data_IF_655964450891
#
_entry.id   IF_655964450891
#
_cell.length_a   1.000
_cell.length_b   1.000
_cell.length_c   1.000
_cell.angle_alpha   90.00
_cell.angle_beta   90.00
_cell.angle_gamma   90.00
#
_symmetry.space_group_name_H-M   'P 1'
#
loop_
_entity.id
_entity.type
_entity.pdbx_description
1 polymer ?
#
# COMPACT_ATOMS: atom_id res chain seq x y z
N UNK A 1 -2.94 -30.25 43.23
CA UNK A 1 -3.64 -29.62 42.31
C UNK A 1 -3.54 -30.80 41.35
N UNK A 2 -5.17 -30.74 41.17
CA UNK A 2 -5.92 -31.80 40.05
C UNK A 2 -6.16 -31.22 39.00
N UNK A 3 -6.00 -32.03 37.92
CA UNK A 3 -6.13 -31.68 36.88
C UNK A 3 -7.20 -30.38 35.78
N UNK A 4 -8.41 -30.52 36.40
CA UNK A 4 -9.47 -29.32 36.42
C UNK A 4 -8.92 -28.29 36.79
N UNK A 5 -8.38 -28.13 38.03
CA UNK A 5 -7.89 -26.69 38.45
C UNK A 5 -6.42 -25.72 37.98
N UNK A 6 -5.80 -26.97 37.03
CA UNK A 6 -4.84 -26.51 36.10
C UNK A 6 -5.36 -26.02 34.86
N UNK A 7 -6.39 -26.76 34.16
CA UNK A 7 -7.35 -26.56 32.84
C UNK A 7 -7.92 -25.11 33.19
N UNK A 8 -8.20 -24.80 33.99
CA UNK A 8 -9.32 -23.69 34.68
C UNK A 8 -8.38 -22.04 34.71
N UNK A 9 -7.08 -22.50 35.47
CA UNK A 9 -6.01 -21.21 34.84
C UNK A 9 -5.51 -21.09 33.69
N UNK A 10 -5.36 -22.47 32.83
CA UNK A 10 -4.96 -22.07 31.44
C UNK A 10 -5.95 -21.58 30.60
N UNK A 11 -7.69 -21.65 30.91
CA UNK A 11 -8.47 -21.14 30.13
C UNK A 11 -8.39 -19.91 30.93
N UNK A 12 -8.41 -19.24 31.74
CA UNK A 12 -8.22 -17.50 32.43
C UNK A 12 -6.94 -16.91 32.02
N UNK A 13 -5.82 -17.62 31.55
CA UNK A 13 -4.52 -17.22 31.26
C UNK A 13 -5.15 -16.93 29.50
N UNK A 14 -5.60 -17.89 28.86
CA UNK A 14 -6.24 -17.69 27.38
C UNK A 14 -6.83 -16.99 27.01
N UNK A 15 -7.62 -16.27 28.22
CA UNK A 15 -8.84 -15.46 28.17
C UNK A 15 -8.11 -14.13 28.69
N UNK A 16 -7.43 -13.68 29.42
CA UNK A 16 -6.89 -11.99 29.63
C UNK A 16 -5.79 -12.17 28.45
N UNK A 17 -4.87 -13.53 28.12
CA UNK A 17 -4.00 -13.01 26.64
C UNK A 17 -4.91 -12.31 25.69
N UNK A 18 -6.30 -13.43 25.50
CA UNK A 18 -7.14 -12.55 24.18
C UNK A 18 -7.74 -11.12 24.64
N UNK A 19 -7.63 -10.88 25.82
CA UNK A 19 -8.41 -9.49 25.97
C UNK A 19 -7.72 -8.68 26.02
N UNK A 20 -5.97 -8.55 26.43
CA UNK A 20 -4.89 -8.27 25.97
C UNK A 20 -4.59 -7.58 24.55
N UNK A 21 -5.10 -8.77 23.61
CA UNK A 21 -4.71 -8.80 22.28
C UNK A 21 -5.72 -7.91 21.43
N UNK A 22 -6.79 -8.37 22.11
CA UNK A 22 -7.84 -7.88 21.91
C UNK A 22 -8.38 -6.06 21.93
N UNK A 23 -7.28 -5.58 23.22
CA UNK A 23 -6.97 -4.21 23.34
C UNK A 23 -6.24 -3.32 22.23
N UNK A 24 -5.38 -4.27 21.57
CA UNK A 24 -4.13 -3.27 20.94
C UNK A 24 -4.13 -3.65 19.19
N UNK A 25 -6.07 -4.23 18.65
CA UNK A 25 -6.40 -4.49 17.20
C UNK A 25 -8.14 -4.22 17.10
N UNK A 26 -8.25 -3.28 16.22
CA UNK A 26 -9.59 -2.62 16.23
C UNK A 26 -10.16 -3.81 15.89
N UNK A 27 -11.62 -4.01 15.90
CA UNK A 27 -12.39 -5.04 16.10
C UNK A 27 -12.97 -5.36 13.89
N UNK A 28 -12.47 -6.17 13.35
CA UNK A 28 -12.65 -5.96 11.74
C UNK A 28 -11.48 -5.93 11.39
N UNK A 29 -10.28 -5.70 11.72
CA UNK A 29 -9.21 -5.49 11.55
C UNK A 29 -8.72 -5.95 10.28
N UNK A 30 -8.34 -5.79 9.12
CA UNK A 30 -7.90 -3.90 8.85
C UNK A 30 -9.56 -4.00 7.68
N UNK A 31 -9.56 -2.44 8.75
CA UNK A 31 -11.34 -2.01 8.85
C UNK A 31 -11.05 -1.52 7.26
N UNK A 32 -9.90 -1.17 6.60
CA UNK A 32 -10.07 -0.66 4.90
C UNK A 32 -10.21 -1.79 3.89
N UNK A 33 -10.52 -2.21 3.03
CA UNK A 33 -10.13 -2.81 2.44
C UNK A 33 -9.75 -2.34 1.11
N UNK A 34 -8.47 -3.36 0.34
CA UNK A 34 -7.30 -2.99 -0.95
C UNK A 34 -6.90 -4.04 -0.97
N UNK A 35 -6.09 -3.57 -1.56
CA UNK A 35 -4.55 -4.89 -2.34
C UNK A 35 -3.97 -5.76 -1.26
N UNK A 36 -4.18 -6.33 -0.58
CA UNK A 36 -3.52 -7.09 0.40
C UNK A 36 -3.53 -8.11 0.94
N UNK A 37 -2.47 -9.29 1.62
CA UNK A 37 -3.38 -10.22 2.71
C UNK A 37 -3.14 -9.62 4.06
N UNK A 38 -4.25 -10.28 4.74
CA UNK A 38 -4.07 -10.05 5.98
C UNK A 38 -3.70 -11.11 7.06
N UNK A 39 -2.47 -11.37 8.05
CA UNK A 39 -2.19 -12.70 8.87
C UNK A 39 -2.50 -12.36 10.03
N UNK A 40 -1.19 -12.83 10.52
CA UNK A 40 -1.69 -12.89 11.81
C UNK A 40 -1.06 -11.28 12.67
N UNK A 41 -2.89 -10.96 13.39
CA UNK A 41 -2.69 -9.02 13.48
C UNK A 41 -1.52 -8.95 14.73
N UNK A 42 -1.21 -10.13 15.43
CA UNK A 42 0.17 -9.62 16.67
C UNK A 42 1.66 -9.36 16.23
N UNK A 43 1.73 -9.46 14.59
CA UNK A 43 2.98 -9.49 14.67
C UNK A 43 2.87 -7.74 14.40
N UNK A 44 4.45 -7.55 14.55
CA UNK A 44 4.83 -6.21 14.64
C UNK A 44 5.14 -5.70 13.34
N UNK A 45 4.92 -6.32 12.02
CA UNK A 45 5.77 -5.78 11.07
C UNK A 45 4.33 -5.92 9.65
N UNK A 46 4.56 -4.63 9.15
CA UNK A 46 3.72 -4.44 7.48
C UNK A 46 4.65 -4.24 6.68
N UNK A 47 4.40 -4.61 5.37
CA UNK A 47 5.32 -5.24 3.95
C UNK A 47 4.30 -4.13 3.12
N UNK A 48 4.75 -3.07 2.37
CA UNK A 48 4.42 -2.46 1.18
C UNK A 48 5.14 -2.96 -0.24
N UNK A 49 4.73 -3.28 -0.98
CA UNK A 49 5.38 -4.15 -2.23
C UNK A 49 5.36 -3.53 -3.48
N UNK A 50 5.41 -2.08 -3.21
CA UNK A 50 5.43 -0.98 -4.15
C UNK A 50 4.21 -1.13 -5.41
N UNK A 51 5.29 -1.62 -6.67
CA UNK A 51 4.96 -2.02 -7.72
C UNK A 51 5.54 -3.66 -8.36
N UNK A 52 5.67 -4.49 -7.25
CA UNK A 52 6.00 -5.69 -7.43
C UNK A 52 5.08 -6.51 -7.24
N UNK A 53 4.90 -7.52 -7.96
CA UNK A 53 4.36 -8.88 -7.60
C UNK A 53 5.16 -9.85 -6.77
N UNK A 54 5.25 -10.32 -5.77
CA UNK A 54 5.65 -11.06 -4.86
C UNK A 54 5.19 -11.49 -4.31
N UNK A 55 5.88 -12.92 -4.07
CA UNK A 55 4.94 -14.29 -3.13
C UNK A 55 4.63 -13.24 -1.56
N UNK A 56 3.57 -12.57 -1.89
CA UNK A 56 2.94 -12.05 -0.90
C UNK A 56 2.54 -12.84 0.29
N UNK A 57 1.74 -13.88 0.15
CA UNK A 57 1.45 -15.52 1.16
C UNK A 57 2.98 -16.32 1.92
N UNK A 58 4.01 -16.15 1.32
CA UNK A 58 5.56 -16.34 1.53
C UNK A 58 5.84 -14.92 2.86
N UNK A 59 5.53 -14.11 2.40
CA UNK A 59 6.11 -12.84 3.33
C UNK A 59 5.61 -12.62 4.60
N UNK A 60 3.95 -12.94 4.14
CA UNK A 60 2.81 -12.51 5.28
C UNK A 60 3.20 -14.03 6.73
N UNK A 61 3.63 -14.64 6.39
CA UNK A 61 4.56 -15.35 7.02
C UNK A 61 5.31 -14.43 8.18
N UNK A 62 5.57 -13.58 8.04
CA UNK A 62 6.55 -12.80 9.05
C UNK A 62 5.66 -11.02 9.23
N UNK A 63 5.06 -11.07 8.67
CA UNK A 63 3.79 -9.73 8.01
C UNK A 63 2.36 -10.22 9.26
N UNK A 64 1.83 -8.88 9.80
CA UNK A 64 0.90 -9.00 9.99
C UNK A 64 -0.35 -8.52 8.41
N UNK A 65 0.27 -8.08 7.99
CA UNK A 65 -0.38 -7.40 6.38
C UNK A 65 0.92 -7.57 5.49
N UNK A 66 0.47 -7.91 4.20
CA UNK A 66 1.38 -7.16 3.37
C UNK A 66 0.17 -6.88 2.09
N UNK A 67 1.02 -6.41 1.21
CA UNK A 67 0.32 -5.86 -0.24
C UNK A 67 1.16 -4.35 -0.84
N UNK A 68 0.48 -4.71 -2.16
CA UNK A 68 0.77 -3.16 -2.76
C UNK A 68 0.58 -1.91 -2.48
N UNK A 69 1.12 -0.97 -2.68
CA UNK A 69 0.78 0.40 -2.53
C UNK A 69 1.54 1.28 -3.50
N UNK A 70 0.74 1.64 -4.87
CA UNK A 70 0.74 1.84 -5.60
C UNK A 70 1.10 3.75 -6.06
N UNK A 71 0.34 4.14 -5.03
CA UNK A 71 -0.05 5.80 -5.11
C UNK A 71 0.63 6.64 -4.14
N UNK A 72 1.60 7.56 -3.67
CA UNK A 72 1.67 8.61 -2.65
C UNK A 72 0.49 9.20 -2.10
N UNK A 73 -1.11 9.05 -2.69
CA UNK A 73 -1.86 9.65 -2.03
C UNK A 73 -3.19 8.74 -1.37
N UNK A 74 -4.34 8.53 -1.97
CA UNK A 74 -5.36 7.86 -1.69
C UNK A 74 -4.66 6.59 -1.08
N UNK A 75 -3.67 5.86 -1.87
CA UNK A 75 -3.05 4.38 -1.43
C UNK A 75 -1.90 4.40 0.06
N UNK A 76 -1.86 5.69 0.11
CA UNK A 76 -0.84 5.60 1.41
C UNK A 76 -2.07 5.98 2.29
N UNK A 77 -3.02 6.53 2.24
CA UNK A 77 -4.09 7.15 3.36
C UNK A 77 -4.61 5.82 3.86
N UNK A 78 -4.90 5.05 2.80
CA UNK A 78 -5.42 3.68 3.29
C UNK A 78 -4.75 2.68 4.43
N UNK A 79 -3.31 2.50 3.75
CA UNK A 79 -2.29 1.96 4.15
C UNK A 79 -1.86 2.53 5.37
N UNK A 80 -2.10 3.83 5.92
CA UNK A 80 -1.74 4.51 7.23
C UNK A 80 -2.90 4.28 8.01
N UNK A 81 -4.27 4.24 7.44
CA UNK A 81 -5.37 3.70 8.14
C UNK A 81 -5.88 2.65 8.54
N UNK A 82 -5.34 1.58 8.15
CA UNK A 82 -4.90 -0.14 8.47
C UNK A 82 -3.36 0.04 9.08
N UNK A 83 -2.64 0.70 9.27
CA UNK A 83 -1.51 0.45 10.79
C UNK A 83 -1.86 0.66 12.20
N UNK A 84 -2.69 2.14 11.99
CA UNK A 84 -2.94 2.77 13.11
C UNK A 84 -4.31 2.35 13.74
N UNK A 85 -4.38 1.47 13.09
CA UNK A 85 -6.07 0.62 13.77
C UNK A 85 -5.44 -0.77 14.19
N UNK A 86 -3.86 -0.96 14.73
CA UNK A 86 -3.64 -2.33 15.05
C UNK A 86 -2.32 -1.78 15.32
N UNK A 87 -2.29 -1.64 16.89
CA UNK A 87 -0.78 -1.49 17.51
C UNK A 87 0.26 -1.81 17.52
N UNK A 88 -0.13 -3.57 17.45
CA UNK A 88 0.86 -4.64 17.20
C UNK A 88 1.87 -3.91 16.57
N UNK A 89 1.67 -2.99 14.69
CA UNK A 89 2.16 -2.60 13.84
C UNK A 89 3.28 -1.68 14.39
N UNK A 90 4.44 -1.94 14.38
CA UNK A 90 5.50 -1.30 14.63
C UNK A 90 6.64 -0.99 13.39
N UNK A 91 6.96 -1.86 12.70
CA UNK A 91 7.96 -1.64 11.66
C UNK A 91 6.74 -1.97 10.34
N UNK A 92 7.23 -0.80 9.32
CA UNK A 92 7.08 -0.47 8.13
C UNK A 92 8.18 -1.10 6.98
N UNK A 93 8.03 -2.12 6.67
CA UNK A 93 8.93 -2.34 5.06
C UNK A 93 8.46 -2.09 3.70
N UNK A 94 9.53 -1.03 3.41
CA UNK A 94 8.59 -0.93 1.63
C UNK A 94 10.29 -1.65 0.65
N UNK A 95 9.30 -2.17 0.04
CA UNK A 95 10.04 -3.15 -0.80
C UNK A 95 9.46 -3.31 -2.24
N UNK A 96 10.27 -3.75 -3.18
CA UNK A 96 9.93 -4.05 -4.93
C UNK A 96 9.86 -2.80 -5.32
N UNK A 97 9.61 -2.82 -6.77
CA UNK A 97 10.02 -1.88 -7.84
C UNK A 97 9.58 -0.41 -7.27
N UNK A 98 10.23 0.36 -7.63
CA UNK A 98 10.09 2.03 -6.91
C UNK A 98 8.81 2.16 -8.25
N UNK A 99 7.82 3.32 -8.40
CA UNK A 99 6.53 3.29 -8.75
C UNK A 99 7.31 4.40 -9.34
N UNK A 100 7.13 4.23 -10.83
CA UNK A 100 7.86 5.08 -11.64
C UNK A 100 6.50 6.78 -12.04
N UNK A 101 7.29 7.97 -11.42
CA UNK A 101 6.33 8.97 -11.71
C UNK A 101 5.63 9.55 -9.88
N UNK A 102 4.82 8.36 -9.67
CA UNK A 102 4.33 8.43 -8.43
C UNK A 102 5.40 8.40 -6.86
N UNK A 103 6.72 7.88 -7.03
CA UNK A 103 7.57 7.64 -5.71
C UNK A 103 7.33 7.32 -5.15
N UNK A 104 6.35 6.30 -4.65
CA UNK A 104 5.44 6.30 -3.27
C UNK A 104 6.23 5.41 -2.16
N UNK A 105 7.51 4.93 -2.81
CA UNK A 105 8.83 4.30 -1.61
C UNK A 105 9.04 5.28 -0.93
N UNK A 106 9.80 6.62 -1.66
CA UNK A 106 10.51 7.61 -0.95
C UNK A 106 9.78 8.26 -0.60
N UNK A 107 7.98 8.53 -0.69
CA UNK A 107 7.09 9.49 0.00
C UNK A 107 6.54 8.49 1.17
N UNK A 108 6.93 7.23 1.51
CA UNK A 108 6.46 7.05 2.70
C UNK A 108 7.67 7.31 3.74
N UNK A 109 8.77 7.00 3.16
CA UNK A 109 9.88 7.64 4.20
C UNK A 109 9.87 9.41 4.46
N UNK A 110 9.53 10.26 3.34
CA UNK A 110 9.27 11.54 3.68
C UNK A 110 7.82 11.68 4.84
N UNK A 111 6.59 11.44 4.56
CA UNK A 111 5.99 10.77 5.27
C UNK A 111 6.39 10.48 6.81
N UNK A 112 6.62 9.51 7.43
CA UNK A 112 7.64 9.25 8.34
C UNK A 112 8.31 10.24 9.03
N UNK A 113 9.48 10.87 8.39
CA UNK A 113 10.06 11.03 8.88
C UNK A 113 9.91 12.88 9.18
N UNK A 114 8.95 13.38 7.79
CA UNK A 114 8.84 15.13 8.01
C UNK A 114 7.33 15.34 8.48
N UNK A 115 6.19 14.24 8.27
CA UNK A 115 5.24 14.48 8.37
C UNK A 115 4.62 15.02 6.81
N UNK A 116 3.21 16.04 7.64
CA UNK A 116 2.61 17.07 6.26
C UNK A 116 2.57 18.00 6.76
N UNK A 117 2.55 19.02 5.71
CA UNK A 117 2.31 20.41 5.71
C UNK A 117 0.97 20.72 6.02
N UNK A 118 0.23 22.19 6.24
CA UNK A 118 -1.08 22.66 6.44
C UNK A 118 -2.05 22.60 5.38
N UNK A 119 -1.55 22.08 4.13
CA UNK A 119 -2.35 21.08 2.97
C UNK A 119 -2.11 19.92 2.78
N UNK A 120 -2.00 19.65 4.24
CA UNK A 120 -1.94 17.50 3.65
C UNK A 120 -0.65 17.34 2.84
N UNK A 121 -0.15 18.10 2.09
CA UNK A 121 1.59 17.70 1.11
C UNK A 121 1.99 17.07 2.14
N UNK A 122 2.73 15.82 1.60
CA UNK A 122 3.95 14.98 2.32
C UNK A 122 5.70 15.90 2.01
N UNK A 123 5.86 16.26 3.63
CA UNK A 123 7.44 17.15 3.32
C UNK A 123 8.24 16.77 2.49
N UNK A 124 8.84 17.48 1.86
CA UNK A 124 9.97 16.71 1.14
C UNK A 124 10.04 15.29 0.20
N UNK A 125 8.53 14.70 0.29
CA UNK A 125 8.20 13.84 -1.10
C UNK A 125 8.53 13.92 -2.45
N UNK A 126 9.30 13.46 -3.19
CA UNK A 126 9.68 13.71 -4.74
C UNK A 126 8.16 13.00 -5.47
N UNK A 127 7.18 12.60 -4.98
CA UNK A 127 6.21 12.37 -6.03
C UNK A 127 5.73 13.09 -6.48
N UNK A 128 4.74 12.99 -7.57
CA UNK A 128 3.88 13.86 -8.33
C UNK A 128 2.78 14.81 -7.71
N UNK A 129 1.98 14.12 -6.50
CA UNK A 129 1.30 14.25 -5.78
C UNK A 129 1.22 13.43 -4.43
N UNK A 130 1.93 13.96 -3.84
CA UNK A 130 1.73 13.35 -2.25
C UNK A 130 1.14 14.40 -1.57
N UNK A 131 -0.14 14.15 -1.56
CA UNK A 131 -1.38 14.55 -0.58
C UNK A 131 -1.81 13.61 0.09
N UNK A 132 -1.86 13.51 1.57
CA UNK A 132 -3.04 12.94 1.93
C UNK A 132 -3.84 13.65 2.80
N UNK A 133 -4.84 14.46 2.08
CA UNK A 133 -5.92 15.50 2.42
C UNK A 133 -6.77 14.62 3.60
N UNK A 134 -7.26 13.00 3.35
CA UNK A 134 -8.31 11.96 3.92
C UNK A 134 -7.63 11.92 5.49
N UNK A 135 -6.29 11.95 5.64
CA UNK A 135 -5.73 11.48 7.00
C UNK A 135 -6.02 12.75 7.75
N UNK A 136 -6.76 12.98 9.16
CA UNK A 136 -6.54 13.99 9.99
C UNK A 136 -4.94 14.55 10.39
N UNK A 137 -4.55 15.22 10.49
CA UNK A 137 -2.76 15.38 11.57
C UNK A 137 -2.69 14.19 12.67
N UNK A 138 -3.86 14.05 12.98
CA UNK A 138 -3.60 13.23 14.36
C UNK A 138 -3.31 11.62 13.98
N UNK A 139 -3.71 11.45 13.06
CA UNK A 139 -3.25 10.23 12.10
C UNK A 139 -2.03 9.52 11.75
N UNK A 140 -1.52 11.03 11.30
CA UNK A 140 -0.07 11.04 10.39
C UNK A 140 0.57 10.91 11.46
N UNK A 141 0.38 11.70 13.10
CA UNK A 141 1.29 12.05 13.67
C UNK A 141 1.34 10.68 14.51
N UNK A 142 0.07 10.23 14.68
CA UNK A 142 -0.06 8.45 15.31
C UNK A 142 0.84 7.37 14.61
N UNK A 143 0.90 7.55 13.28
CA UNK A 143 1.63 6.69 12.13
C UNK A 143 3.06 6.70 12.18
N UNK A 144 3.49 8.39 12.90
CA UNK A 144 5.16 8.72 12.85
C UNK A 144 5.49 7.92 14.02
N UNK A 145 4.46 8.00 15.35
CA UNK A 145 4.79 7.91 16.57
C UNK A 145 4.81 6.24 17.08
N UNK A 146 3.83 5.79 16.09
CA UNK A 146 3.61 3.95 15.98
C UNK A 146 4.75 3.21 15.39
N UNK A 147 5.34 3.72 14.34
CA UNK A 147 5.81 3.15 13.77
C UNK A 147 7.43 3.19 14.10
N UNK A 148 8.19 2.59 14.56
CA UNK A 148 9.71 2.61 14.75
C UNK A 148 10.63 3.05 13.67
N UNK A 149 10.21 1.77 12.58
CA UNK A 149 11.40 2.20 12.01
C UNK A 149 10.64 1.80 10.89
N UNK A 150 10.78 2.84 9.43
CA UNK A 150 10.26 2.26 7.92
C UNK A 150 12.02 1.61 7.78
N UNK A 151 11.25 0.49 7.19
CA UNK A 151 12.53 -0.25 6.24
C UNK A 151 12.54 -0.43 4.79
N UNK A 152 13.69 0.31 4.53
CA UNK A 152 13.54 0.84 3.21
C UNK A 152 14.65 -0.38 2.31
N UNK A 153 13.86 -0.95 1.36
CA UNK A 153 14.36 -2.22 0.48
C UNK A 153 13.68 -1.71 -0.67
N UNK A 154 13.47 -0.46 -1.09
CA UNK A 154 12.87 0.54 -2.45
C UNK A 154 13.93 -0.50 -3.55
N UNK A 155 13.30 -1.01 -4.67
CA UNK A 155 14.29 -1.74 -5.45
C UNK A 155 14.62 -3.03 -5.22
N UNK A 156 14.26 -3.51 -3.72
CA UNK A 156 14.39 -5.11 -3.88
C UNK A 156 13.23 -5.96 -3.89
N UNK A 157 13.69 -6.65 -5.03
CA UNK A 157 12.24 -8.29 -5.28
C UNK A 157 12.87 -9.54 -4.75
N UNK A 158 14.29 -9.44 -4.56
CA UNK A 158 14.68 -10.85 -3.71
C UNK A 158 13.72 -11.22 -2.33
N UNK A 159 12.60 -12.02 -2.04
CA UNK A 159 12.00 -12.25 -0.55
C UNK A 159 13.37 -12.45 0.19
N UNK A 160 14.00 -13.55 -0.41
CA UNK A 160 14.61 -13.71 1.18
C UNK A 160 15.81 -12.76 1.46
N UNK A 161 16.15 -12.35 0.89
CA UNK A 161 16.58 -10.42 1.29
C UNK A 161 15.68 -10.03 2.04
N UNK A 162 14.28 -10.03 1.71
CA UNK A 162 13.23 -9.18 2.48
C UNK A 162 12.77 -9.93 3.62
N UNK A 163 12.75 -11.21 3.59
CA UNK A 163 12.79 -12.17 5.00
C UNK A 163 13.83 -12.10 6.13
N UNK A 164 15.35 -11.89 5.28
CA UNK A 164 16.28 -11.62 6.37
C UNK A 164 16.37 -10.57 6.74
N UNK A 165 16.09 -9.28 6.89
CA UNK A 165 15.64 -7.89 6.67
C UNK A 165 14.99 -7.88 7.95
N UNK A 166 13.90 -8.43 7.40
CA UNK A 166 12.72 -8.78 8.61
C UNK A 166 12.90 -9.68 10.08
N UNK A 167 14.08 -10.46 9.89
CA UNK A 167 14.19 -11.13 10.48
C UNK A 167 15.50 -11.09 11.67
N UNK A 168 15.79 -9.71 11.26
CA UNK A 168 16.77 -8.88 12.14
C UNK A 168 16.30 -7.58 12.53
N UNK A 169 14.90 -7.69 12.64
CA UNK A 169 14.45 -6.71 13.37
C UNK A 169 14.01 -7.15 15.08
N UNK A 170 14.35 -5.89 16.04
CA UNK A 170 14.39 -6.40 17.25
C UNK A 170 12.67 -6.63 17.59
N UNK A 171 12.61 -7.57 18.37
CA UNK A 171 11.82 -7.95 19.08
C UNK A 171 10.75 -6.66 19.85
N UNK A 172 9.67 -5.98 19.72
CA UNK A 172 9.12 -5.17 20.36
C UNK A 172 7.50 -5.42 20.50
N UNK A 173 7.18 -4.70 21.69
CA UNK A 173 5.72 -5.17 22.23
C UNK A 173 4.86 -3.49 21.24
N UNK A 174 3.53 -3.74 21.53
CA UNK A 174 2.67 -2.89 20.64
C UNK A 174 2.87 -1.50 21.06
N UNK A 175 2.71 -0.76 20.42
CA UNK A 175 2.47 0.65 20.82
C UNK A 175 1.15 0.94 21.93
N UNK A 176 2.06 2.08 22.79
CA UNK A 176 1.01 2.17 24.10
C UNK A 176 -0.11 2.23 24.13
N UNK A 177 -0.85 3.41 23.02
CA UNK A 177 -2.08 3.74 22.95
C UNK A 177 -3.13 2.89 21.83
N UNK A 178 -4.49 2.80 22.78
CA UNK A 178 -5.47 2.15 21.65
C UNK A 178 -4.99 2.22 20.37
N UNK A 179 -5.49 1.05 19.62
CA UNK A 179 -6.00 1.15 18.46
C UNK A 179 -6.73 2.78 17.62
N UNK A 180 -6.56 3.69 16.70
CA UNK A 180 -6.60 4.47 15.78
C UNK A 180 -7.60 3.96 14.80
N UNK A 181 -9.09 4.13 15.47
CA UNK A 181 -9.94 4.13 13.61
C UNK A 181 -10.21 5.21 13.17
N UNK A 182 -10.00 5.27 12.06
CA UNK A 182 -10.40 6.65 10.89
C UNK A 182 -11.42 5.78 10.33
N UNK A 183 -12.27 7.26 9.76
CA UNK A 183 -13.42 7.21 8.77
C UNK A 183 -12.70 8.04 7.99
N UNK A 184 -11.84 7.58 6.85
CA UNK A 184 -11.74 8.24 5.45
C UNK A 184 -12.84 8.72 4.82
N UNK A 185 -12.73 10.59 4.56
CA UNK A 185 -13.72 10.59 3.60
C UNK A 185 -14.07 10.39 2.45
N UNK A 186 -15.21 9.36 2.48
CA UNK A 186 -16.10 9.24 1.16
C UNK A 186 -15.64 8.26 0.27
N UNK A 187 -15.63 6.99 1.06
CA UNK A 187 -16.60 5.95 -0.12
C UNK A 187 -17.20 5.08 0.98
N UNK A 188 -18.12 5.83 1.00
CA UNK A 188 -19.84 5.35 1.66
C UNK A 188 -20.57 4.49 0.36
N UNK A 189 -20.22 2.89 0.42
CA UNK A 189 -21.32 2.48 -0.09
C UNK A 189 -22.66 2.81 0.38
N UNK A 190 -23.28 3.51 -0.28
CA UNK A 190 -24.84 4.79 0.30
C UNK A 190 -26.05 3.26 1.22
N UNK A 191 -25.92 3.36 2.19
CA UNK A 191 -27.31 3.19 2.70
C UNK A 191 -27.43 4.15 3.55
N UNK A 192 -28.99 5.01 2.72
CA UNK A 192 -29.21 6.15 2.73
C UNK A 192 -29.68 6.42 4.36
N UNK A 193 -29.52 7.72 4.95
CA UNK A 193 -30.30 8.37 5.06
C UNK A 193 -30.13 9.73 5.37
N UNK A 194 -30.34 11.02 5.41
CA UNK A 194 -29.98 12.84 5.55
C UNK A 194 -29.26 13.31 5.91
N UNK A 195 -28.23 13.78 5.56
CA UNK A 195 -28.90 15.60 6.21
C UNK A 195 -27.82 16.20 5.49
N UNK A 196 -28.19 17.33 4.65
CA UNK A 196 -27.17 18.96 4.44
C UNK A 196 -26.31 18.92 5.40
N UNK A 197 -24.90 19.50 4.53
CA UNK A 197 -24.61 20.02 4.76
C UNK A 197 -23.53 20.91 3.95
N UNK A 198 -23.52 21.91 3.53
CA UNK A 198 -23.00 22.19 2.13
C UNK A 198 -21.56 23.30 2.41
N UNK A 199 -20.50 22.56 2.91
CA UNK A 199 -19.15 22.85 2.71
C UNK A 199 -17.84 21.16 2.75
N UNK A 200 -18.83 20.32 3.18
CA UNK A 200 -18.05 18.63 3.19
C UNK A 200 -18.02 18.45 1.53
N UNK A 201 -18.78 18.96 0.63
CA UNK A 201 -19.24 18.29 -0.91
C UNK A 201 -18.10 19.12 -1.28
N UNK A 202 -17.61 19.92 -1.26
CA UNK A 202 -15.89 20.75 -1.98
C UNK A 202 -15.23 20.33 -2.24
N UNK A 203 -14.38 19.54 -0.95
CA UNK A 203 -13.55 18.91 -0.38
C UNK A 203 -13.59 17.26 -1.11
N UNK A 204 -15.11 16.79 -1.34
CA UNK A 204 -15.13 15.39 -1.86
C UNK A 204 -15.10 15.23 -2.98
N UNK A 205 -15.73 16.67 -3.74
CA UNK A 205 -16.10 16.97 -5.06
C UNK A 205 -14.22 17.18 -5.78
N UNK A 206 -13.43 18.14 -4.84
CA UNK A 206 -12.06 17.84 -5.27
C UNK A 206 -11.10 16.66 -5.26
N UNK A 207 -11.54 16.00 -4.22
CA UNK A 207 -10.79 14.61 -4.56
C UNK A 207 -11.51 13.51 -5.60
N UNK A 208 -12.70 13.47 -6.03
CA UNK A 208 -13.49 12.61 -6.88
C UNK A 208 -12.78 13.37 -7.92
N UNK A 209 -12.77 14.18 -8.22
CA UNK A 209 -12.30 15.34 -9.53
C UNK A 209 -10.80 14.73 -10.26
N UNK A 210 -10.03 14.84 -8.99
CA UNK A 210 -8.35 14.53 -8.88
C UNK A 210 -8.51 13.38 -9.37
N UNK A 211 -9.35 12.07 -8.42
CA UNK A 211 -9.37 10.86 -8.68
C UNK A 211 -9.71 10.78 -10.28
N UNK A 212 -10.75 10.73 -10.62
CA UNK A 212 -10.80 10.54 -12.24
C UNK A 212 -9.83 11.35 -13.07
N UNK A 213 -9.15 12.56 -12.92
CA UNK A 213 -8.04 12.81 -13.43
C UNK A 213 -6.44 12.38 -13.68
N UNK A 214 -6.58 10.70 -12.53
CA UNK A 214 -5.64 10.38 -12.29
C UNK A 214 -5.91 9.27 -13.20
N UNK A 215 -7.08 8.11 -13.10
CA UNK A 215 -7.51 7.19 -13.58
C UNK A 215 -7.63 7.59 -15.72
N UNK A 216 -7.84 8.77 -15.63
CA UNK A 216 -7.62 9.43 -17.11
C UNK A 216 -5.95 9.39 -17.52
N UNK A 217 -5.15 10.02 -16.57
CA UNK A 217 -4.01 10.13 -16.96
C UNK A 217 -3.47 8.39 -17.53
N UNK A 218 -3.75 7.55 -16.57
CA UNK A 218 -3.45 6.29 -16.79
C UNK A 218 -4.12 5.55 -17.84
N UNK A 219 -5.46 5.81 -18.25
CA UNK A 219 -6.10 5.37 -19.89
C UNK A 219 -5.17 5.97 -20.92
N UNK A 220 -4.57 7.12 -20.72
CA UNK A 220 -3.26 8.51 -21.59
C UNK A 220 -2.31 7.71 -21.52
N UNK A 221 -1.96 6.78 -20.30
CA UNK A 221 -0.45 6.49 -20.46
C UNK A 221 -0.58 5.08 -21.24
N UNK A 222 -1.65 3.65 -20.61
CA UNK A 222 -2.35 2.49 -21.60
C UNK A 222 -2.39 2.89 -22.78
N UNK A 223 -2.91 4.34 -23.47
CA UNK A 223 -3.37 3.83 -24.44
C UNK A 223 -1.72 4.48 -25.47
N UNK A 224 -1.36 5.31 -24.80
CA UNK A 224 0.21 5.65 -25.29
C UNK A 224 1.48 4.48 -25.38
N UNK A 225 1.11 3.78 -24.77
CA UNK A 225 1.93 2.57 -24.39
C UNK A 225 1.78 1.13 -25.82
N UNK A 226 0.18 1.42 -25.65
CA UNK A 226 -0.58 0.12 -26.59
C UNK A 226 -0.28 1.07 -28.10
N UNK A 227 -0.36 2.13 -28.93
CA UNK A 227 -0.18 2.80 -29.48
C UNK A 227 1.07 2.82 -30.28
N UNK A 228 2.33 2.93 -29.24
CA UNK A 228 4.15 2.24 -29.11
C UNK A 228 3.84 0.84 -29.86
N UNK A 229 3.51 0.04 -29.22
CA UNK A 229 3.67 -0.91 -29.67
C UNK A 229 2.78 -1.93 -30.89
N UNK A 230 1.79 -1.45 -30.63
CA UNK A 230 1.10 -1.50 -32.37
C UNK A 230 1.68 -0.78 -33.30
N UNK A 231 2.40 0.35 -33.48
CA UNK A 231 2.94 0.77 -34.39
C UNK A 231 3.79 0.14 -34.74
N UNK A 232 5.00 -0.12 -33.88
CA UNK A 232 6.37 -0.92 -33.89
C UNK A 232 5.85 -1.89 -35.03
N UNK A 233 4.90 -3.03 -34.06
CA UNK A 233 4.44 -4.11 -34.96
C UNK A 233 4.26 -3.82 -36.55
N UNK A 234 3.47 -2.83 -36.33
CA UNK A 234 3.04 -2.40 -38.14
C UNK A 234 4.03 -2.69 -39.04
N UNK A 235 5.41 -1.81 -38.64
CA UNK A 235 6.12 -1.19 -39.07
C UNK A 235 7.30 -2.34 -39.42
N UNK A 236 6.98 -3.30 -38.70
CA UNK A 236 8.49 -4.20 -38.38
C UNK A 236 7.30 -5.73 -39.83
N UNK A 237 6.46 -5.31 -39.73
CA UNK A 237 5.61 -6.76 -40.61
C UNK A 237 5.48 -5.89 -41.94
N UNK A 238 5.63 -4.57 -42.15
CA UNK A 238 5.62 -3.95 -43.65
C UNK A 238 6.85 -3.84 -44.47
N UNK A 239 7.95 -3.16 -43.18
CA UNK A 239 9.68 -3.79 -43.85
C UNK A 239 9.58 -5.28 -44.51
N UNK A 240 9.24 -6.13 -43.50
CA UNK A 240 9.71 -8.00 -43.55
C UNK A 240 9.03 -8.21 -44.56
N UNK A 241 7.97 -7.64 -45.04
CA UNK A 241 6.84 -7.68 -46.18
C UNK A 241 7.60 -7.01 -47.87
N UNK A 242 8.30 -5.77 -47.56
CA UNK A 242 9.36 -5.63 -48.59
C UNK A 242 10.62 -6.10 -48.98
N UNK A 243 11.40 -6.22 -47.75
CA UNK A 243 12.54 -7.09 -47.77
C UNK A 243 11.99 -8.66 -48.63
N UNK A 244 11.20 -8.87 -48.33
CA UNK A 244 10.92 -10.36 -48.54
C UNK A 244 11.01 -10.49 -49.97
N UNK A 245 10.18 -9.76 -50.87
CA UNK A 245 9.36 -9.09 -51.90
C UNK A 245 10.78 -8.82 -53.23
N UNK A 246 11.45 -8.16 -52.02
CA UNK A 246 12.86 -7.75 -52.93
C UNK A 246 13.99 -9.06 -53.01
N UNK A 247 13.72 -9.82 -51.97
CA UNK A 247 14.52 -10.78 -52.39
C UNK A 247 14.39 -12.14 -53.14
N UNK A 248 12.84 -12.58 -53.25
CA UNK A 248 12.47 -13.26 -54.10
C UNK A 248 12.63 -12.68 -55.52
N UNK A 249 12.39 -10.66 -55.91
CA UNK A 249 12.45 -10.23 -56.76
C UNK A 249 14.12 -10.33 -57.61
N UNK A 250 15.03 -10.13 -57.07
CA UNK A 250 16.21 -10.74 -57.08
C UNK A 250 16.84 -12.09 -57.44
N UNK A 251 15.95 -13.21 -56.69
CA UNK A 251 16.53 -13.77 -57.44
C UNK A 251 15.56 -14.56 -58.30
N UNK A 252 14.90 -14.11 -58.69
CA UNK A 252 14.27 -14.06 -60.20
C UNK A 252 14.93 -13.59 -61.19
N UNK A 253 15.35 -12.34 -61.05
CA UNK A 253 16.36 -11.67 -61.68
C UNK A 253 17.42 -12.49 -62.01
N UNK A 254 18.81 -13.16 -60.93
CA UNK A 254 19.80 -13.67 -61.16
C UNK A 254 19.84 -15.51 -61.65
N UNK A 255 19.09 -15.82 -61.52
CA UNK A 255 18.21 -17.30 -61.67
C UNK A 255 17.49 -17.15 -62.96
#
# INVERSE_FOLDING_TARGET
MGEEEKEEIKTEELAEEKKEIGSYVAEGWPPLAGSYLAGDPTKPVAIVTLASELDNARLLKRSAICGDCKTENIGTEKVVANLISNSNIRYLVICGAEVHGHITGLCWKALHENGVDDTGRVIDAPGAIPYVTNLPPEAVERFRNQIVEVVDLINVEDEGQIESAIDRLAPIGPYEEEPMLIKLGGVTEETGEGVLGHTGDSVSIESRVRSIEQEYKDLGKLQKVTAGLVGGLYQGFVLGLILTIFIFGLRRLLG
#
